data_IF_097054128511
#
_entry.id   IF_097054128511
#
_cell.length_a   1.000
_cell.length_b   1.000
_cell.length_c   1.000
_cell.angle_alpha   90.00
_cell.angle_beta   90.00
_cell.angle_gamma   90.00
#
_symmetry.space_group_name_H-M   'P 1'
#
loop_
_entity.id
_entity.type
_entity.pdbx_description
1 polymer ?
#
# COMPACT_ATOMS: atom_id res chain seq x y z
N UNK A 1 -12.21 -16.89 -22.71
CA UNK A 1 -10.78 -17.53 -21.57
C UNK A 1 -11.52 -16.96 -20.27
N UNK A 2 -10.49 -18.04 -18.99
CA UNK A 2 -11.00 -18.27 -17.15
C UNK A 2 -9.89 -18.03 -17.04
N UNK A 3 -9.95 -18.13 -15.72
CA UNK A 3 -8.84 -17.69 -14.66
C UNK A 3 -7.87 -18.89 -14.79
N UNK A 4 -8.37 -20.09 -14.74
CA UNK A 4 -7.50 -21.22 -14.79
C UNK A 4 -6.06 -21.09 -16.04
N UNK A 5 -7.25 -20.44 -17.52
CA UNK A 5 -6.18 -20.52 -18.79
C UNK A 5 -5.06 -19.28 -18.69
N UNK A 6 -5.64 -17.62 -17.91
CA UNK A 6 -4.62 -16.95 -17.44
C UNK A 6 -3.43 -17.59 -16.44
N UNK A 7 -3.72 -18.45 -15.68
CA UNK A 7 -2.67 -18.47 -14.84
C UNK A 7 -1.60 -19.24 -15.34
N UNK A 8 -2.40 -20.63 -16.37
CA UNK A 8 -1.01 -20.92 -17.23
C UNK A 8 -0.35 -20.08 -18.12
N UNK A 9 -0.84 -19.44 -18.87
CA UNK A 9 -0.67 -17.92 -19.56
C UNK A 9 0.92 -17.89 -18.85
N UNK A 10 0.35 -17.34 -17.36
CA UNK A 10 1.39 -16.33 -16.73
C UNK A 10 2.73 -16.74 -16.26
N UNK A 11 2.38 -18.29 -16.04
CA UNK A 11 3.32 -19.36 -15.90
C UNK A 11 4.34 -19.55 -16.54
N UNK A 12 3.72 -19.92 -17.86
CA UNK A 12 4.65 -19.89 -18.88
C UNK A 12 5.53 -18.60 -19.54
N UNK A 13 5.00 -17.33 -19.18
CA UNK A 13 5.20 -16.06 -19.47
C UNK A 13 6.74 -15.69 -18.23
N UNK A 14 6.62 -16.30 -17.03
CA UNK A 14 7.57 -16.34 -16.27
C UNK A 14 8.12 -15.13 -15.39
N UNK A 15 6.72 -14.26 -15.91
CA UNK A 15 7.46 -12.86 -15.02
C UNK A 15 7.00 -12.18 -14.11
N UNK A 16 7.64 -11.74 -13.11
CA UNK A 16 7.27 -11.02 -12.09
C UNK A 16 6.56 -9.92 -12.00
N UNK A 17 5.20 -9.45 -11.35
CA UNK A 17 4.30 -8.14 -11.80
C UNK A 17 4.78 -7.39 -10.41
N UNK A 18 5.23 -6.35 -10.62
CA UNK A 18 5.75 -5.68 -9.57
C UNK A 18 6.20 -4.22 -9.42
N UNK A 19 4.77 -3.51 -9.95
CA UNK A 19 5.17 -1.91 -10.01
C UNK A 19 5.52 -1.12 -8.89
N UNK A 20 5.85 -0.36 -9.24
CA UNK A 20 6.04 0.74 -7.94
C UNK A 20 5.09 1.55 -7.94
N UNK A 21 5.16 2.71 -6.77
CA UNK A 21 4.65 4.01 -6.59
C UNK A 21 5.44 4.98 -6.19
N UNK A 22 5.14 6.14 -6.86
CA UNK A 22 6.02 7.56 -5.84
C UNK A 22 5.34 7.52 -4.72
N UNK A 23 5.65 7.89 -4.06
CA UNK A 23 5.23 8.63 -2.77
C UNK A 23 4.86 9.87 -2.34
N UNK A 24 4.05 10.35 -2.67
CA UNK A 24 3.52 12.11 -2.82
C UNK A 24 2.91 12.46 -1.34
N UNK A 25 2.93 11.76 -0.29
CA UNK A 25 2.40 12.48 0.91
C UNK A 25 3.29 13.09 1.76
N UNK A 26 2.88 13.23 3.10
CA UNK A 26 3.71 14.20 4.15
C UNK A 26 5.01 14.39 4.10
N UNK A 27 5.90 14.96 4.47
CA UNK A 27 7.04 14.56 5.32
C UNK A 27 7.19 14.04 6.41
N UNK A 28 7.86 13.60 6.83
CA UNK A 28 8.37 13.20 8.42
C UNK A 28 8.27 13.87 9.38
N UNK A 29 7.37 13.79 10.51
CA UNK A 29 6.55 14.75 10.96
C UNK A 29 6.41 14.00 12.46
N UNK A 30 5.85 15.03 13.26
CA UNK A 30 5.67 14.12 14.94
C UNK A 30 4.88 13.75 15.35
N UNK A 31 4.19 12.53 15.85
CA UNK A 31 2.75 12.63 16.15
C UNK A 31 1.91 13.20 16.75
N UNK A 32 2.54 14.72 17.24
CA UNK A 32 1.67 15.96 17.98
C UNK A 32 1.22 17.00 16.94
N UNK A 33 1.92 16.43 15.48
CA UNK A 33 1.48 17.47 14.55
C UNK A 33 0.56 16.45 13.51
N UNK A 34 0.14 15.63 14.30
CA UNK A 34 -0.74 14.66 13.18
C UNK A 34 -2.82 15.61 13.76
N UNK A 35 -3.46 15.64 13.08
CA UNK A 35 -4.60 15.85 13.38
C UNK A 35 -5.38 15.06 14.02
N UNK A 36 -6.23 15.54 15.08
CA UNK A 36 -6.55 14.66 16.24
C UNK A 36 -5.73 13.78 17.31
N UNK A 37 -4.27 13.87 17.17
CA UNK A 37 -3.36 13.53 18.20
C UNK A 37 -3.68 13.84 19.78
N UNK A 38 -4.49 14.76 19.90
CA UNK A 38 -5.16 15.46 21.53
C UNK A 38 -6.03 14.81 21.56
N UNK A 39 -7.07 14.04 20.87
CA UNK A 39 -8.18 12.97 21.30
C UNK A 39 -7.71 11.65 22.10
N UNK A 40 -6.42 11.22 20.97
CA UNK A 40 -6.22 9.54 21.94
C UNK A 40 -5.43 10.31 22.75
N UNK A 41 -5.04 11.17 23.94
CA UNK A 41 -4.40 11.19 25.21
C UNK A 41 -5.31 11.47 25.85
N UNK A 42 -6.84 11.47 25.82
CA UNK A 42 -7.43 11.61 26.78
C UNK A 42 -8.50 10.32 26.99
N UNK A 43 -8.15 9.33 26.54
CA UNK A 43 -9.03 8.14 26.80
C UNK A 43 -8.74 7.46 28.70
N UNK A 44 -9.37 8.18 29.56
CA UNK A 44 -9.59 7.71 30.56
C UNK A 44 -11.00 7.21 30.64
#
# INVERSE_FOLDING_TARGET
>A
AGWCAHILEQKRLGKLVRPAAIYTGPAPRTPESVEGWDQIAHTS
#
